data_IF_492812472973
#
_entry.id   IF_492812472973
#
_cell.length_a   1.000
_cell.length_b   1.000
_cell.length_c   1.000
_cell.angle_alpha   90.00
_cell.angle_beta   90.00
_cell.angle_gamma   90.00
#
_symmetry.space_group_name_H-M   'P 1'
#
loop_
_entity.id
_entity.type
_entity.pdbx_description
1 polymer ?
#
# COMPACT_ATOMS: atom_id res chain seq x y z
N UNK A 1 -13.21 34.80 27.02
CA UNK A 1 -13.72 33.41 26.01
C UNK A 1 -13.53 32.13 26.41
N UNK A 2 -14.26 31.46 26.98
CA UNK A 2 -13.38 29.75 26.88
C UNK A 2 -13.36 29.01 25.93
N UNK A 3 -12.04 29.20 25.55
CA UNK A 3 -11.76 27.82 24.54
C UNK A 3 -11.98 26.47 24.52
N UNK A 4 -13.22 26.22 23.54
CA UNK A 4 -13.69 24.90 23.96
C UNK A 4 -12.79 23.90 22.80
N UNK A 5 -12.30 24.51 22.00
CA UNK A 5 -11.61 23.84 20.61
C UNK A 5 -10.16 23.35 20.92
N UNK A 6 -9.68 22.27 19.52
CA UNK A 6 -8.23 22.17 20.53
C UNK A 6 -7.64 21.90 21.82
N UNK A 7 -8.00 21.44 22.67
CA UNK A 7 -7.74 21.19 23.60
C UNK A 7 -6.60 20.14 24.04
N UNK A 8 -6.76 19.25 23.26
CA UNK A 8 -5.88 18.06 23.30
C UNK A 8 -4.94 17.92 21.63
N UNK A 9 -5.02 18.97 20.96
CA UNK A 9 -4.06 18.94 19.39
C UNK A 9 -2.68 19.25 19.85
N UNK A 10 -1.87 18.84 19.08
CA UNK A 10 -0.78 19.21 18.67
C UNK A 10 -0.38 19.79 16.95
N UNK A 11 -0.46 20.30 16.62
CA UNK A 11 -0.34 20.88 15.32
C UNK A 11 1.12 20.04 15.07
N UNK A 12 1.03 19.34 14.14
CA UNK A 12 2.04 19.04 13.57
C UNK A 12 2.81 19.43 11.84
N UNK A 13 1.87 19.21 10.78
CA UNK A 13 1.93 19.54 9.45
C UNK A 13 0.76 19.81 8.74
N UNK A 14 0.93 20.16 7.27
CA UNK A 14 -0.52 20.21 6.80
C UNK A 14 0.47 18.79 5.46
N UNK A 15 -0.88 18.36 4.96
CA UNK A 15 -0.61 17.17 4.14
C UNK A 15 -0.67 17.75 2.81
N UNK A 16 0.22 17.40 1.78
CA UNK A 16 -0.17 17.17 0.17
C UNK A 16 -1.11 16.51 0.10
N UNK A 17 -1.67 17.35 -1.38
CA UNK A 17 -2.98 16.54 -1.89
C UNK A 17 -2.39 15.33 -2.05
N UNK A 18 -3.76 14.66 -2.75
CA UNK A 18 -3.33 13.35 -3.44
C UNK A 18 -3.42 13.46 -4.93
N UNK A 19 -3.96 14.64 -5.60
CA UNK A 19 -3.74 15.13 -6.62
C UNK A 19 -2.07 15.46 -7.21
N UNK A 20 -1.68 16.47 -5.92
CA UNK A 20 -0.22 16.77 -6.14
C UNK A 20 0.78 15.96 -6.01
N UNK A 21 0.66 14.91 -4.97
CA UNK A 21 1.96 13.76 -5.05
C UNK A 21 1.43 12.99 -6.40
N UNK A 22 0.69 12.72 -6.84
CA UNK A 22 0.26 12.26 -8.07
C UNK A 22 1.22 12.44 -9.61
N UNK A 23 0.93 14.50 -9.05
CA UNK A 23 1.33 15.15 -10.47
C UNK A 23 3.28 14.84 -9.92
N UNK A 24 3.69 14.52 -9.05
CA UNK A 24 5.12 14.52 -8.83
C UNK A 24 5.52 13.02 -8.95
N UNK A 25 4.63 12.23 -8.70
CA UNK A 25 5.34 11.28 -8.76
C UNK A 25 3.86 10.48 -9.86
N UNK A 26 4.48 10.28 -11.46
CA UNK A 26 3.05 10.41 -12.20
C UNK A 26 3.13 8.56 -12.38
N UNK A 27 1.96 8.03 -12.51
CA UNK A 27 1.66 6.31 -13.25
C UNK A 27 2.13 6.65 -14.60
N UNK A 28 3.06 5.97 -15.11
CA UNK A 28 2.97 5.47 -16.18
C UNK A 28 2.29 4.44 -17.14
N UNK A 29 1.90 4.64 -18.46
CA UNK A 29 1.25 3.96 -19.22
C UNK A 29 1.42 2.37 -18.91
N UNK A 30 3.24 1.76 -18.68
CA UNK A 30 2.90 0.92 -18.88
C UNK A 30 2.82 0.58 -17.20
N UNK A 31 3.10 0.65 -16.22
CA UNK A 31 2.35 0.84 -14.37
C UNK A 31 1.05 0.79 -14.71
N UNK A 32 0.17 1.73 -15.49
CA UNK A 32 -1.47 1.56 -15.32
C UNK A 32 -1.73 0.50 -15.94
N UNK A 33 -1.21 -0.59 -16.90
CA UNK A 33 -1.46 -1.36 -17.81
C UNK A 33 -1.26 -2.35 -16.21
N UNK A 34 -0.30 -2.85 -15.94
CA UNK A 34 0.53 -3.77 -15.69
C UNK A 34 -0.12 -3.64 -14.19
N UNK A 35 -0.68 -3.01 -13.35
CA UNK A 35 -1.70 -2.74 -12.51
C UNK A 35 -3.24 -3.03 -12.73
N UNK A 36 -3.50 -3.03 -14.02
CA UNK A 36 -5.07 -3.14 -14.53
C UNK A 36 -4.89 -4.67 -14.56
N UNK A 37 -3.77 -5.19 -15.23
CA UNK A 37 -3.83 -6.77 -15.87
C UNK A 37 -3.69 -7.38 -14.64
N UNK A 38 -3.08 -6.80 -13.48
CA UNK A 38 -3.01 -7.89 -12.53
C UNK A 38 -4.49 -7.80 -11.18
N UNK A 39 -5.07 -7.20 -11.55
CA UNK A 39 -6.19 -7.09 -10.58
C UNK A 39 -7.07 -7.71 -11.71
N UNK A 40 -7.81 -7.88 -12.79
CA UNK A 40 -8.04 -8.74 -13.67
C UNK A 40 -7.77 -10.22 -13.80
N UNK A 41 -6.28 -10.58 -13.14
CA UNK A 41 -5.69 -11.94 -12.88
C UNK A 41 -6.26 -12.52 -12.07
N UNK A 42 -6.39 -11.39 -10.79
CA UNK A 42 -6.70 -11.98 -9.05
C UNK A 42 -8.23 -12.29 -9.66
N UNK A 43 -8.71 -11.01 -9.91
CA UNK A 43 -10.55 -11.43 -10.50
C UNK A 43 -10.87 -12.63 -11.09
N UNK A 44 -9.90 -13.16 -11.93
CA UNK A 44 -10.17 -14.30 -12.39
C UNK A 44 -10.14 -15.61 -11.22
N UNK A 45 -8.95 -15.51 -10.42
CA UNK A 45 -8.62 -16.19 -9.80
C UNK A 45 -9.43 -16.55 -8.93
N UNK A 46 -10.00 -15.33 -8.08
CA UNK A 46 -10.88 -15.08 -6.89
C UNK A 46 -12.55 -15.91 -7.36
N UNK A 47 -12.71 -15.53 -8.79
CA UNK A 47 -14.21 -16.13 -9.55
C UNK A 47 -13.93 -17.46 -10.07
N UNK A 48 -12.44 -18.48 -9.86
CA UNK A 48 -12.34 -19.57 -10.02
C UNK A 48 -12.01 -19.94 -11.79
N UNK A 49 -12.02 -19.22 -12.27
CA UNK A 49 -12.18 -19.20 -13.61
C UNK A 49 -10.48 -18.98 -14.49
N UNK A 50 -9.35 -18.77 -12.86
CA UNK A 50 -8.11 -18.72 -13.58
C UNK A 50 -7.61 -19.85 -12.55
N UNK A 51 -7.00 -21.52 -11.97
CA UNK A 51 -6.65 -22.12 -10.94
C UNK A 51 -5.76 -22.04 -10.95
N UNK A 52 -4.87 -20.76 -11.37
CA UNK A 52 -3.64 -20.22 -10.40
C UNK A 52 -3.93 -19.86 -9.09
N UNK A 53 -2.42 -19.84 -8.12
CA UNK A 53 -2.74 -19.76 -6.86
C UNK A 53 -2.96 -18.20 -6.36
N UNK A 54 -3.25 -17.22 -6.02
CA UNK A 54 -3.09 -16.17 -5.72
C UNK A 54 -1.86 -16.46 -4.33
N UNK A 55 -0.79 -15.73 -4.37
CA UNK A 55 0.52 -15.71 -3.03
C UNK A 55 1.07 -13.89 -2.77
N UNK A 56 0.19 -13.49 -2.08
CA UNK A 56 0.48 -12.52 -1.62
C UNK A 56 1.64 -12.51 -0.25
N UNK A 57 2.92 -12.46 -0.26
CA UNK A 57 3.99 -12.55 -0.09
C UNK A 57 4.98 -11.00 0.24
N UNK A 58 5.71 -11.29 1.45
CA UNK A 58 6.79 -10.15 1.39
C UNK A 58 7.17 -10.36 3.24
N UNK A 59 7.66 -8.91 3.31
CA UNK A 59 7.91 -8.29 4.77
C UNK A 59 6.96 -8.23 5.19
N UNK A 60 6.61 -8.03 7.01
CA UNK A 60 5.51 -7.40 7.71
C UNK A 60 4.76 -5.79 7.68
N UNK A 61 6.25 -5.86 7.20
CA UNK A 61 6.38 -3.81 6.86
C UNK A 61 7.47 -3.34 6.49
N UNK A 62 7.06 -2.39 5.62
CA UNK A 62 8.73 -1.95 4.63
C UNK A 62 9.01 -0.70 5.99
N UNK A 63 10.20 -1.06 6.27
CA UNK A 63 10.80 0.09 6.91
C UNK A 63 12.40 0.81 6.09
N UNK A 64 12.75 -0.21 5.49
CA UNK A 64 14.15 0.41 4.55
C UNK A 64 13.90 0.01 2.69
N UNK A 65 13.75 0.82 2.37
CA UNK A 65 13.38 1.15 0.32
C UNK A 65 14.22 0.32 -0.27
N UNK A 66 15.94 -0.30 -0.12
CA UNK A 66 16.83 -0.66 -0.75
C UNK A 66 16.44 -2.40 -0.37
N UNK A 67 16.31 -2.52 0.63
CA UNK A 67 16.05 -4.26 0.89
C UNK A 67 14.43 -4.26 0.23
N UNK A 68 13.68 -3.45 0.57
CA UNK A 68 12.72 -3.94 -0.68
C UNK A 68 12.63 -3.84 -1.78
N UNK A 69 13.19 -3.35 -2.61
CA UNK A 69 13.61 -3.68 -3.89
C UNK A 69 14.54 -4.41 -4.29
N UNK A 70 15.29 -4.76 -3.56
CA UNK A 70 16.04 -6.31 -3.61
C UNK A 70 15.11 -6.92 -3.44
N UNK A 71 14.47 -7.18 -2.17
CA UNK A 71 13.51 -8.70 -2.38
C UNK A 71 12.67 -8.55 -3.87
N UNK A 72 11.80 -7.53 -4.15
CA UNK A 72 11.20 -7.40 -5.41
C UNK A 72 11.91 -7.81 -6.58
N UNK A 73 13.41 -7.26 -6.55
CA UNK A 73 14.34 -7.96 -7.60
C UNK A 73 14.26 -9.46 -7.84
N UNK A 74 14.24 -9.91 -6.59
CA UNK A 74 14.55 -11.26 -6.40
C UNK A 74 13.26 -12.09 -6.66
N UNK A 75 12.03 -11.75 -6.33
CA UNK A 75 10.60 -11.79 -6.26
C UNK A 75 10.38 -11.91 -7.50
N UNK A 76 10.57 -11.04 -8.61
CA UNK A 76 10.41 -11.39 -10.17
C UNK A 76 10.72 -12.72 -10.56
N UNK A 77 11.89 -12.54 -10.21
CA UNK A 77 12.47 -13.76 -10.74
C UNK A 77 12.03 -15.02 -10.38
N UNK A 78 11.55 -15.68 -8.99
CA UNK A 78 10.56 -16.36 -8.64
C UNK A 78 8.78 -16.09 -9.23
N UNK A 79 8.54 -15.14 -9.61
CA UNK A 79 6.92 -14.80 -10.27
C UNK A 79 7.16 -15.48 -11.53
N UNK A 80 7.83 -15.16 -13.11
CA UNK A 80 8.66 -15.44 -14.05
C UNK A 80 8.28 -16.89 -13.48
N UNK A 81 9.32 -17.75 -13.28
CA UNK A 81 9.69 -18.70 -12.89
C UNK A 81 8.43 -19.78 -12.45
N UNK A 82 7.41 -19.05 -11.67
CA UNK A 82 6.15 -20.02 -11.26
C UNK A 82 4.74 -19.40 -12.09
N UNK A 83 4.78 -18.37 -12.74
CA UNK A 83 3.60 -17.95 -13.48
C UNK A 83 3.06 -18.99 -13.91
N UNK A 84 2.73 -20.46 -14.38
CA UNK A 84 2.07 -20.83 -14.99
C UNK A 84 1.08 -21.66 -13.80
N UNK A 85 1.72 -21.21 -12.38
CA UNK A 85 0.47 -22.30 -11.48
C UNK A 85 0.54 -21.05 -10.15
N UNK A 86 0.96 -20.15 -10.23
CA UNK A 86 1.30 -18.80 -9.44
C UNK A 86 0.79 -17.45 -9.66
N UNK A 87 0.20 -17.23 -9.33
CA UNK A 87 0.04 -15.11 -9.05
C UNK A 87 0.61 -14.91 -8.21
N UNK A 88 1.85 -14.13 -8.17
CA UNK A 88 2.67 -13.51 -7.11
C UNK A 88 2.66 -12.51 -7.04
N UNK A 89 2.19 -11.45 -5.42
CA UNK A 89 2.05 -10.33 -5.22
C UNK A 89 2.65 -9.81 -4.18
N UNK A 90 3.64 -8.97 -4.58
CA UNK A 90 4.46 -8.69 -3.02
C UNK A 90 3.66 -7.90 -2.05
N UNK A 91 3.98 -8.30 -1.35
CA UNK A 91 3.18 -7.81 0.17
C UNK A 91 4.06 -6.31 0.63
N UNK A 92 3.48 -5.28 0.13
CA UNK A 92 4.18 -3.72 0.90
C UNK A 92 3.30 -2.79 1.53
N UNK A 93 3.49 -3.63 3.23
CA UNK A 93 2.64 -3.11 3.81
C UNK A 93 3.70 -2.11 5.00
N UNK A 94 2.87 -0.67 4.88
CA UNK A 94 3.84 0.48 5.33
C UNK A 94 3.73 0.32 7.25
N UNK A 95 2.58 0.05 7.80
CA UNK A 95 2.39 0.30 9.10
C UNK A 95 2.09 -1.49 9.39
N UNK A 96 2.17 -1.53 10.95
CA UNK A 96 1.84 -2.33 11.39
C UNK A 96 0.59 -2.16 12.85
N UNK A 97 -0.86 -2.23 12.52
CA UNK A 97 -1.49 -1.71 13.84
C UNK A 97 -1.05 -2.21 15.16
N UNK A 98 -0.69 -1.58 16.33
CA UNK A 98 -0.21 -1.45 17.46
C UNK A 98 -1.05 -1.23 18.19
N UNK A 99 -1.12 -2.22 19.83
CA UNK A 99 -2.10 -1.81 21.19
C UNK A 99 -1.17 -0.76 22.32
N UNK A 100 0.16 -0.82 21.40
CA UNK A 100 1.19 -0.86 22.56
C UNK A 100 2.26 0.48 22.07
N UNK A 101 2.59 1.49 22.52
CA UNK A 101 3.19 2.05 22.01
C UNK A 101 4.81 1.31 21.49
N UNK A 102 4.97 2.48 19.75
CA UNK A 102 5.84 1.42 19.28
C UNK A 102 6.00 2.49 17.69
N UNK A 103 7.23 2.12 16.81
CA UNK A 103 7.09 2.46 15.43
C UNK A 103 5.52 2.59 14.35
N UNK A 104 5.41 3.84 14.32
CA UNK A 104 4.15 4.30 13.92
C UNK A 104 3.99 3.64 12.30
N UNK A 105 5.04 3.23 11.66
CA UNK A 105 5.01 2.38 10.10
C UNK A 105 6.00 3.55 9.14
N UNK A 106 6.17 2.98 8.24
CA UNK A 106 7.28 4.43 7.09
C UNK A 106 6.66 5.29 7.06
N UNK A 107 5.23 5.46 6.89
CA UNK A 107 4.41 6.52 6.47
C UNK A 107 4.42 7.58 7.03
N UNK A 108 4.10 6.78 8.50
CA UNK A 108 3.70 8.24 9.89
C UNK A 108 5.39 8.53 9.98
N UNK A 109 5.95 7.64 10.42
CA UNK A 109 7.59 7.67 10.73
C UNK A 109 8.60 7.65 10.37
N UNK A 110 9.28 8.15 8.83
CA UNK A 110 9.89 7.34 8.04
C UNK A 110 11.86 7.11 8.36
N UNK A 111 11.83 8.18 9.25
CA UNK A 111 13.60 8.08 9.29
C UNK A 111 13.19 6.98 10.93
N UNK A 112 12.48 6.50 11.69
CA UNK A 112 12.36 5.72 12.97
C UNK A 112 12.84 6.79 14.30
N UNK A 113 12.42 7.95 14.01
CA UNK A 113 13.10 8.10 15.14
C UNK A 113 12.01 9.75 15.33
N UNK A 114 10.90 8.84 15.69
CA UNK A 114 9.38 10.00 15.98
C UNK A 114 9.43 11.77 15.54
N UNK A 115 10.12 11.83 14.39
CA UNK A 115 10.09 13.21 13.68
C UNK A 115 8.55 13.32 12.67
N UNK A 116 7.99 12.19 12.78
CA UNK A 116 6.47 12.07 12.06
C UNK A 116 6.13 13.29 10.39
N UNK A 117 7.50 12.82 10.12
CA UNK A 117 7.61 13.77 8.45
C UNK A 117 6.66 12.88 7.40
N UNK A 118 5.19 12.67 8.01
CA UNK A 118 4.47 12.16 6.95
C UNK A 118 4.08 12.76 5.53
N UNK A 119 4.58 13.63 4.87
CA UNK A 119 4.39 14.09 3.46
C UNK A 119 5.50 13.22 2.66
N UNK A 120 7.04 12.77 3.69
CA UNK A 120 8.10 12.45 3.21
C UNK A 120 7.90 11.05 2.90
N UNK A 121 7.12 10.41 4.04
CA UNK A 121 6.33 8.86 3.89
C UNK A 121 5.70 8.71 2.97
N UNK A 122 4.88 9.40 2.73
CA UNK A 122 4.47 9.06 1.91
C UNK A 122 4.95 9.45 0.29
N UNK A 123 5.81 9.98 -0.30
CA UNK A 123 6.53 10.46 -1.06
C UNK A 123 7.23 8.77 -1.46
N UNK A 124 7.74 8.39 -0.22
CA UNK A 124 9.13 7.62 -0.12
C UNK A 124 7.84 5.88 -0.32
N UNK A 125 6.80 6.12 0.23
CA UNK A 125 5.74 4.81 0.01
C UNK A 125 5.40 4.85 -1.77
N UNK A 126 5.06 5.61 -2.11
CA UNK A 126 4.35 5.79 -3.34
C UNK A 126 5.60 5.74 -4.68
N UNK A 127 6.87 6.55 -4.39
CA UNK A 127 8.03 6.42 -5.17
C UNK A 127 8.41 4.27 -4.93
N UNK A 128 8.13 3.71 -4.13
CA UNK A 128 8.47 2.72 -3.86
C UNK A 128 7.86 1.95 -4.24
N UNK A 129 6.34 1.91 -4.66
CA UNK A 129 5.43 0.96 -5.43
C UNK A 129 5.22 1.56 -6.66
N UNK A 130 5.74 2.37 -7.08
CA UNK A 130 5.75 2.67 -8.56
C UNK A 130 7.29 2.04 -9.26
N UNK A 131 8.00 1.99 -7.91
CA UNK A 131 9.47 0.94 -8.83
C UNK A 131 9.39 0.01 -8.81
N UNK A 132 8.46 -1.09 -7.69
CA UNK A 132 8.01 -1.90 -8.04
C UNK A 132 6.87 -2.67 -9.07
N UNK A 133 6.35 -1.41 -9.14
CA UNK A 133 5.32 -1.95 -10.39
C UNK A 133 5.93 -2.28 -11.39
N UNK A 134 6.98 -0.70 -11.78
CA UNK A 134 7.87 -0.80 -12.99
C UNK A 134 8.99 -2.01 -13.41
N UNK A 135 9.23 -2.49 -12.06
CA UNK A 135 9.98 -4.22 -12.48
C UNK A 135 8.79 -4.84 -12.64
N UNK A 136 7.42 -5.07 -12.75
CA UNK A 136 6.55 -6.01 -13.09
C UNK A 136 6.15 -6.78 -11.86
N UNK A 137 6.42 -6.42 -10.84
CA UNK A 137 5.87 -6.97 -9.67
C UNK A 137 4.46 -6.42 -9.06
N UNK A 138 3.50 -6.99 -9.25
CA UNK A 138 2.31 -6.29 -8.67
C UNK A 138 2.56 -6.07 -6.58
N UNK A 139 1.58 -5.04 -6.87
CA UNK A 139 1.85 -4.63 -4.97
C UNK A 139 -0.24 -5.57 -4.43
N UNK A 140 0.48 -5.26 -2.96
CA UNK A 140 -0.42 -5.53 -2.01
C UNK A 140 -0.46 -5.05 -0.64
N UNK A 141 -1.43 -3.90 -0.31
CA UNK A 141 -1.04 -3.51 0.76
C UNK A 141 -2.58 -3.54 2.10
N UNK A 142 -2.47 -3.30 2.89
CA UNK A 142 -3.67 -3.16 4.23
C UNK A 142 -3.63 -1.23 4.21
N UNK A 143 -5.15 -1.56 3.97
CA UNK A 143 -5.87 -0.20 4.48
C UNK A 143 -6.35 -0.28 5.71
N UNK A 144 -5.38 0.95 6.31
CA UNK A 144 -5.90 1.01 7.59
C UNK A 144 -6.59 2.18 7.89
N UNK A 145 -6.72 3.02 7.03
CA UNK A 145 -7.54 4.42 7.05
C UNK A 145 -8.40 5.00 5.76
N UNK A 146 -9.05 5.66 5.90
CA UNK A 146 -10.00 6.10 4.32
C UNK A 146 -8.96 7.18 3.75
N UNK A 147 -7.81 7.96 4.57
CA UNK A 147 -6.73 9.20 3.74
C UNK A 147 -6.04 8.51 3.08
N UNK A 148 -5.03 7.70 3.55
CA UNK A 148 -3.79 7.16 3.39
C UNK A 148 -4.21 6.55 1.79
N UNK A 149 -5.06 5.73 1.76
CA UNK A 149 -5.32 4.91 0.89
C UNK A 149 -5.77 5.82 -0.66
N UNK A 150 -5.84 7.14 -0.86
CA UNK A 150 -6.44 8.07 -1.64
C UNK A 150 -4.74 8.36 -2.67
N UNK A 151 -3.78 8.20 -1.70
CA UNK A 151 -2.57 8.64 -2.09
C UNK A 151 -1.48 7.71 -2.87
N UNK A 152 -2.16 6.21 -2.64
CA UNK A 152 -1.64 4.97 -3.45
C UNK A 152 -2.32 3.80 -3.49
N UNK A 153 -3.74 3.89 -3.70
CA UNK A 153 -4.42 3.05 -4.46
C UNK A 153 -4.53 2.89 -5.67
N UNK A 154 -3.98 3.71 -6.67
CA UNK A 154 -3.83 3.82 -8.19
C UNK A 154 -2.74 2.54 -8.27
N UNK A 155 -1.67 2.29 -7.35
CA UNK A 155 -0.65 1.57 -7.50
C UNK A 155 -0.58 -0.05 -7.05
N UNK A 156 -2.28 -0.76 -6.00
CA UNK A 156 -2.31 -1.30 -5.80
C UNK A 156 -3.20 -2.31 -6.01
N UNK A 157 -2.63 -3.44 -6.30
CA UNK A 157 -3.27 -4.72 -7.06
C UNK A 157 -4.18 -5.63 -6.24
N UNK A 158 -4.17 -5.88 -5.28
CA UNK A 158 -4.75 -6.28 -4.33
C UNK A 158 -4.89 -5.63 -2.81
N UNK A 159 -5.87 -5.34 -2.32
CA UNK A 159 -5.80 -5.30 -0.80
C UNK A 159 -6.27 -5.50 0.04
N UNK A 160 -6.43 -5.18 1.58
CA UNK A 160 -6.62 -6.10 3.14
C UNK A 160 -7.38 -5.06 3.79
N UNK A 161 -8.22 -5.51 4.41
CA UNK A 161 -9.01 -5.49 5.62
C UNK A 161 -8.54 -5.83 6.80
N UNK A 162 -8.03 -5.41 7.80
CA UNK A 162 -7.11 -6.44 8.85
C UNK A 162 -8.32 -7.12 9.71
N UNK A 163 -7.93 -8.01 10.31
CA UNK A 163 -9.17 -8.53 11.34
C UNK A 163 -9.52 -7.83 12.50
N UNK A 164 -8.90 -6.76 13.00
CA UNK A 164 -9.29 -5.39 13.51
C UNK A 164 -10.21 -4.44 13.13
N UNK A 165 -10.38 -4.57 11.73
CA UNK A 165 -11.11 -3.30 11.29
C UNK A 165 -12.25 -4.19 10.08
N UNK A 166 -12.25 -5.05 9.98
CA UNK A 166 -13.28 -6.34 8.89
C UNK A 166 -14.79 -5.86 9.85
N UNK A 167 -14.72 -5.50 10.85
CA UNK A 167 -16.18 -5.19 11.75
C UNK A 167 -16.26 -3.76 11.65
N UNK A 168 -15.73 -3.40 11.46
CA UNK A 168 -16.19 -1.15 10.90
C UNK A 168 -16.51 -1.62 9.84
N UNK A 169 -17.82 -0.78 9.93
CA UNK A 169 -18.47 -0.63 9.09
C UNK A 169 -18.13 0.76 7.96
N UNK A 170 -17.12 1.55 8.16
CA UNK A 170 -16.17 2.62 7.56
C UNK A 170 -15.02 1.75 6.84
N UNK A 171 -14.87 0.70 7.08
CA UNK A 171 -13.40 0.17 6.38
C UNK A 171 -14.46 -0.83 5.60
N UNK A 172 -15.57 -1.27 5.37
CA UNK A 172 -16.53 -2.05 4.67
C UNK A 172 -17.11 -0.84 3.46
N UNK A 173 -17.17 0.15 4.16
CA UNK A 173 -17.67 1.27 3.25
C UNK A 173 -16.81 1.51 2.36
N UNK A 174 -15.19 1.85 2.74
CA UNK A 174 -14.13 1.77 1.96
C UNK A 174 -13.55 0.81 0.85
N UNK A 175 -13.80 -0.28 1.78
CA UNK A 175 -13.84 -1.95 0.95
C UNK A 175 -14.59 -1.68 -0.54
N UNK A 176 -16.13 -1.24 -0.43
CA UNK A 176 -16.63 -1.45 -1.87
C UNK A 176 -16.29 -0.35 -2.56
N UNK A 177 -15.78 0.56 -2.32
CA UNK A 177 -15.01 1.70 -3.16
C UNK A 177 -13.81 1.46 -3.66
N UNK A 178 -12.40 0.62 -2.81
CA UNK A 178 -11.85 0.20 -3.63
C UNK A 178 -11.85 -0.46 -5.00
N UNK A 179 -10.37 0.62 -6.20
CA UNK A 179 -10.37 -0.10 -7.29
C UNK A 179 -9.65 -1.62 -7.08
N UNK A 180 -9.09 -2.14 -6.48
CA UNK A 180 -8.45 -3.34 -6.27
C UNK A 180 -9.40 -4.27 -5.63
N UNK A 181 -9.57 -6.10 -5.82
CA UNK A 181 -9.97 -6.54 -5.10
C UNK A 181 -9.01 -6.86 -3.67
#
# INVERSE_FOLDING_TARGET
MNRTDELRTARIDSLVTPTELAQRYPVSSSVASHVTDSRRRIEKILNGEDPRLLVVIGPCSIHDLNAAMEYATQLQAQRQKHQARLEIVMRTYFEKPRTVVGWKGLISDPDLNGSYRVNYGLELARRLLLQVNELGVPTATEFLDMVTGQFIADLISWGAIGARTTESQIHREMASALSCP
#
